data_IF_261349376721
#
_entry.id   IF_261349376721
#
_cell.length_a   1.000
_cell.length_b   1.000
_cell.length_c   1.000
_cell.angle_alpha   90.00
_cell.angle_beta   90.00
_cell.angle_gamma   90.00
#
_symmetry.space_group_name_H-M   'P 1'
#
loop_
_entity.id
_entity.type
_entity.pdbx_description
1 polymer ?
#
# COMPACT_ATOMS: atom_id res chain seq x y z
N UNK A 1 -13.19 11.85 -11.50
CA UNK A 1 -12.12 12.95 -10.25
C UNK A 1 -10.91 11.80 -10.32
N UNK A 2 -9.86 12.77 -10.04
CA UNK A 2 -9.02 12.01 -9.36
C UNK A 2 -8.30 11.66 -7.89
N UNK A 3 -8.07 11.12 -7.62
CA UNK A 3 -7.92 10.69 -7.05
C UNK A 3 -6.41 11.46 -6.01
N UNK A 4 -5.88 11.76 -5.15
CA UNK A 4 -4.86 12.05 -4.26
C UNK A 4 -4.26 10.67 -3.47
N UNK A 5 -2.92 10.44 -3.93
CA UNK A 5 -2.60 9.54 -2.71
C UNK A 5 -1.51 9.77 -1.99
N UNK A 6 -1.55 9.34 -0.75
CA UNK A 6 -0.71 9.81 0.40
C UNK A 6 0.45 8.82 0.80
N UNK A 7 1.59 8.87 1.15
CA UNK A 7 2.50 7.44 0.88
C UNK A 7 3.67 8.42 2.16
N UNK A 8 4.21 7.09 2.88
CA UNK A 8 4.89 7.21 4.13
C UNK A 8 6.56 7.55 3.44
N UNK A 9 6.76 6.81 2.52
CA UNK A 9 7.70 7.11 1.87
C UNK A 9 8.44 7.32 0.57
N UNK A 10 9.51 7.16 -0.19
CA UNK A 10 10.29 7.35 -1.25
C UNK A 10 10.06 5.76 -1.91
N UNK A 11 10.21 4.62 -1.50
CA UNK A 11 9.77 3.50 -1.82
C UNK A 11 8.49 3.29 -2.16
N UNK A 12 7.20 3.28 -0.99
CA UNK A 12 6.19 3.75 -1.16
C UNK A 12 5.58 3.94 -2.35
N UNK A 13 5.85 5.47 -2.74
CA UNK A 13 5.87 5.97 -3.66
C UNK A 13 6.42 5.42 -5.21
N UNK A 14 7.47 4.62 -5.21
CA UNK A 14 7.89 3.82 -6.10
C UNK A 14 6.93 2.54 -7.04
N UNK A 15 6.53 1.92 -5.56
CA UNK A 15 5.81 0.88 -5.47
C UNK A 15 4.39 1.41 -6.58
N UNK A 16 3.88 2.48 -6.17
CA UNK A 16 2.30 2.71 -6.47
C UNK A 16 2.93 3.07 -7.96
N UNK A 17 3.55 3.79 -8.13
CA UNK A 17 4.33 4.17 -9.92
C UNK A 17 4.31 2.95 -10.64
N UNK A 18 5.04 1.94 -10.16
CA UNK A 18 5.16 0.70 -10.72
C UNK A 18 3.68 -0.45 -11.06
N UNK A 19 2.30 0.08 -9.94
CA UNK A 19 1.38 -0.44 -10.05
C UNK A 19 0.46 0.40 -11.00
N UNK A 20 0.93 1.83 -11.26
CA UNK A 20 0.52 2.47 -12.28
C UNK A 20 -0.90 4.26 -11.79
N UNK A 21 -0.14 4.03 -10.67
CA UNK A 21 -0.75 5.59 -10.02
C UNK A 21 0.42 6.31 -10.61
N UNK A 22 -0.21 7.44 -10.91
CA UNK A 22 0.21 8.84 -11.67
C UNK A 22 1.02 9.47 -11.24
N UNK A 23 2.61 9.88 -11.18
CA UNK A 23 3.37 10.24 -10.22
C UNK A 23 2.51 11.96 -10.33
N UNK A 24 1.95 12.28 -10.83
CA UNK A 24 1.39 13.66 -10.10
C UNK A 24 0.16 13.54 -8.91
N UNK A 25 -0.60 12.67 -8.79
CA UNK A 25 -1.37 12.11 -7.70
C UNK A 25 -0.64 11.91 -6.62
N UNK A 26 0.66 11.56 -6.48
CA UNK A 26 1.12 10.43 -5.06
C UNK A 26 1.99 12.01 -4.50
N UNK A 27 1.55 12.12 -3.23
CA UNK A 27 2.12 13.09 -2.46
C UNK A 27 2.90 12.48 -1.28
N UNK A 28 4.23 12.51 -0.92
CA UNK A 28 4.86 12.19 -0.13
C UNK A 28 4.80 12.58 1.41
N UNK A 29 4.05 12.27 2.18
CA UNK A 29 3.51 12.43 3.83
C UNK A 29 5.04 12.33 4.90
N UNK A 30 5.45 11.51 4.71
CA UNK A 30 6.80 11.48 5.34
C UNK A 30 6.74 10.50 6.87
N UNK A 31 5.26 10.03 6.63
CA UNK A 31 5.24 9.42 8.07
C UNK A 31 3.61 8.85 7.96
N UNK A 32 3.28 7.86 8.91
CA UNK A 32 2.11 7.40 9.26
C UNK A 32 0.75 8.25 9.43
N UNK A 33 1.79 8.90 10.47
CA UNK A 33 0.80 10.02 11.04
C UNK A 33 0.83 11.85 10.15
N UNK A 34 1.71 11.82 9.32
CA UNK A 34 1.33 12.91 7.75
C UNK A 34 0.30 12.73 7.01
N UNK A 35 0.37 10.91 6.70
CA UNK A 35 -0.71 10.61 5.92
C UNK A 35 -2.16 10.54 6.67
N UNK A 36 -1.95 10.48 7.82
CA UNK A 36 -3.63 10.09 8.98
C UNK A 36 -3.87 11.89 8.37
N UNK A 37 -2.90 12.93 8.88
CA UNK A 37 -2.99 14.36 8.53
C UNK A 37 -3.88 14.34 7.78
N UNK A 38 -3.07 14.38 6.54
CA UNK A 38 -3.41 15.03 5.26
C UNK A 38 -4.90 14.61 4.98
N UNK A 39 -5.52 13.16 5.66
CA UNK A 39 -6.50 12.43 5.24
C UNK A 39 -7.36 12.85 6.04
N UNK A 40 -7.60 13.66 6.85
CA UNK A 40 -8.16 14.52 7.81
C UNK A 40 -8.68 15.67 7.31
N UNK A 41 -8.25 16.37 6.23
CA UNK A 41 -8.13 17.63 6.11
C UNK A 41 -8.55 16.91 4.67
N UNK A 42 -8.95 16.19 3.60
CA UNK A 42 -9.49 16.19 2.30
C UNK A 42 -9.91 15.01 1.97
N UNK A 43 -10.72 14.85 0.84
CA UNK A 43 -11.61 14.34 0.26
C UNK A 43 -11.49 13.26 -0.61
N UNK A 44 -12.23 11.97 -0.48
CA UNK A 44 -12.12 11.24 -2.22
C UNK A 44 -10.75 10.79 -2.09
N UNK A 45 -9.83 10.45 -1.41
CA UNK A 45 -8.40 10.44 -0.81
C UNK A 45 -7.79 9.37 -0.38
N UNK A 46 -6.72 8.58 -1.27
CA UNK A 46 -5.83 7.25 -0.46
C UNK A 46 -5.17 7.49 0.42
N UNK A 47 -4.64 6.97 1.24
CA UNK A 47 -3.64 6.65 2.38
C UNK A 47 -3.12 5.31 1.77
N UNK A 48 -1.77 5.40 1.97
CA UNK A 48 -1.37 4.04 1.57
C UNK A 48 0.06 3.67 3.38
N UNK A 49 -0.43 2.87 3.92
CA UNK A 49 1.04 2.72 5.33
C UNK A 49 0.62 1.37 5.87
N UNK A 50 2.04 1.34 6.38
CA UNK A 50 2.14 0.66 7.25
C UNK A 50 1.58 0.09 8.33
N UNK A 51 1.14 -1.02 8.93
CA UNK A 51 0.43 -1.21 9.97
C UNK A 51 1.44 -1.06 10.96
N UNK A 52 3.02 -1.45 11.53
CA UNK A 52 4.06 -1.07 12.06
C UNK A 52 3.15 -1.64 13.32
N UNK A 53 2.65 -3.15 13.99
CA UNK A 53 2.35 -3.28 14.93
C UNK A 53 2.96 -2.65 16.48
N UNK A 54 4.01 -2.22 16.64
CA UNK A 54 5.00 -1.99 17.53
C UNK A 54 4.82 -0.19 17.53
N UNK A 55 4.23 0.61 16.83
CA UNK A 55 4.23 1.78 16.72
C UNK A 55 2.65 2.01 17.54
N UNK A 56 2.94 3.31 18.01
CA UNK A 56 1.80 4.47 17.96
C UNK A 56 1.00 4.55 16.75
N UNK A 57 -0.61 3.90 17.47
CA UNK A 57 -1.45 3.81 15.68
C UNK A 57 -2.07 5.09 15.61
N UNK A 58 -1.85 6.18 15.10
CA UNK A 58 -3.01 7.09 14.61
C UNK A 58 -4.74 7.38 15.10
N UNK A 59 -4.94 8.22 16.12
CA UNK A 59 -6.69 8.09 16.07
C UNK A 59 -7.07 8.46 15.10
N UNK A 60 -6.50 8.59 13.79
CA UNK A 60 -7.85 8.42 12.89
C UNK A 60 -7.67 7.16 12.21
N UNK A 61 -7.29 6.30 12.46
CA UNK A 61 -7.37 4.88 11.71
C UNK A 61 -8.41 4.32 12.30
N UNK A 62 -8.64 4.67 14.27
CA UNK A 62 -9.54 3.90 14.98
C UNK A 62 -10.85 4.00 14.59
N UNK A 63 -11.08 5.08 14.18
CA UNK A 63 -12.40 5.24 13.89
C UNK A 63 -13.21 5.24 11.85
N UNK A 64 -12.05 4.50 11.67
CA UNK A 64 -12.49 4.09 9.73
C UNK A 64 -13.17 2.46 10.07
N UNK A 65 -13.95 1.99 9.40
CA UNK A 65 -14.80 0.87 8.49
C UNK A 65 -13.97 0.04 7.97
N UNK A 66 -13.55 -1.14 8.73
CA UNK A 66 -12.26 -2.17 7.77
C UNK A 66 -14.10 -2.54 6.69
N UNK A 67 -13.23 -2.33 5.24
CA UNK A 67 -13.82 -2.83 3.87
C UNK A 67 -13.49 -3.87 2.87
N UNK A 68 -12.08 -4.46 3.82
CA UNK A 68 -11.57 -5.93 2.78
C UNK A 68 -10.58 -5.80 3.72
N UNK A 69 -9.91 -7.25 4.11
CA UNK A 69 -9.11 -7.47 5.09
C UNK A 69 -8.44 -9.01 4.37
N UNK A 70 -7.15 -9.15 3.63
CA UNK A 70 -6.81 -10.43 3.14
C UNK A 70 -5.60 -10.62 3.84
N UNK A 71 -5.48 -11.55 4.99
CA UNK A 71 -4.87 -12.26 5.09
C UNK A 71 -3.49 -12.69 4.49
N UNK A 72 -4.53 -13.43 3.07
CA UNK A 72 -3.21 -13.77 2.04
C UNK A 72 -2.36 -12.99 1.67
N UNK A 73 -2.44 -12.10 1.35
CA UNK A 73 -2.03 -11.06 0.68
C UNK A 73 -1.61 -9.66 1.61
N UNK A 74 -1.63 -10.17 3.41
CA UNK A 74 -1.27 -8.79 4.05
C UNK A 74 -1.42 -7.72 4.12
N UNK A 75 -2.74 -7.21 3.29
CA UNK A 75 -3.54 -5.93 3.21
C UNK A 75 -4.82 -5.90 3.94
N UNK A 76 -4.72 -4.70 4.20
CA UNK A 76 -6.40 -4.31 5.19
C UNK A 76 -6.56 -2.85 4.53
N UNK A 77 -7.62 -2.69 3.94
CA UNK A 77 -8.68 -1.54 3.62
C UNK A 77 -9.58 -1.34 4.67
N UNK A 78 -9.14 0.46 4.89
CA UNK A 78 -9.73 0.93 5.76
C UNK A 78 -10.83 2.62 5.08
N UNK A 79 -12.05 2.56 5.68
CA UNK A 79 -12.98 3.56 4.69
C UNK A 79 -13.35 4.65 5.48
N UNK A 80 -12.83 6.27 5.92
CA UNK A 80 -13.78 6.77 6.21
C UNK A 80 -14.80 7.15 5.97
N UNK A 81 -15.82 7.22 6.01
CA UNK A 81 -17.48 7.42 5.20
C UNK A 81 -17.13 8.64 5.30
N UNK A 82 -17.41 9.27 6.47
CA UNK A 82 -17.42 11.48 6.31
C UNK A 82 -16.84 11.82 5.16
N UNK A 83 -15.29 11.34 5.09
CA UNK A 83 -14.74 12.17 3.83
C UNK A 83 -14.48 11.43 2.55
N UNK A 84 -15.04 10.12 2.84
CA UNK A 84 -14.69 9.17 1.39
C UNK A 84 -13.90 8.69 0.94
N UNK A 85 -12.48 9.36 2.23
CA UNK A 85 -11.31 8.25 2.04
C UNK A 85 -11.29 6.92 2.47
N UNK A 86 -10.05 6.55 1.80
CA UNK A 86 -9.66 5.14 2.04
C UNK A 86 -8.50 4.89 2.42
N UNK A 87 -7.88 4.36 3.64
CA UNK A 87 -6.41 3.58 3.97
C UNK A 87 -6.17 2.71 3.70
N UNK A 88 -5.43 2.30 3.02
CA UNK A 88 -4.61 0.98 2.68
C UNK A 88 -3.58 0.76 3.68
N UNK A 89 -3.23 -0.54 4.28
CA UNK A 89 -2.63 -0.95 5.54
C UNK A 89 -1.88 -2.32 4.73
N UNK A 90 -0.50 -1.72 4.75
CA UNK A 90 0.39 -3.16 4.39
C UNK A 90 0.79 -3.50 5.89
N UNK A 91 1.06 -4.65 5.45
CA UNK A 91 1.31 -5.61 7.32
C UNK A 91 2.91 -6.36 6.61
N UNK A 92 3.36 -6.57 7.52
CA UNK A 92 3.76 -6.04 8.73
C UNK A 92 4.64 -4.74 8.55
N UNK A 93 4.86 -4.13 7.52
CA UNK A 93 5.84 -3.14 6.82
C UNK A 93 6.07 -3.71 5.51
N UNK A 94 6.24 -2.36 4.27
CA UNK A 94 6.29 -2.94 3.02
C UNK A 94 7.43 -3.52 2.89
N UNK A 95 8.96 -3.74 3.76
CA UNK A 95 10.30 -4.29 3.21
C UNK A 95 9.69 -5.69 3.30
N UNK A 96 9.31 -6.11 4.52
CA UNK A 96 8.98 -7.86 4.73
C UNK A 96 7.91 -8.17 3.65
N UNK A 97 6.75 -7.36 3.25
CA UNK A 97 5.93 -7.06 2.37
C UNK A 97 6.27 -7.59 0.87
N UNK A 98 7.37 -6.66 0.47
CA UNK A 98 8.10 -7.18 -0.78
C UNK A 98 9.07 -8.62 -0.71
N UNK A 99 9.69 -8.75 0.82
CA UNK A 99 10.17 -9.80 0.82
C UNK A 99 9.44 -11.08 0.55
N UNK A 100 7.89 -11.27 0.99
CA UNK A 100 6.79 -12.34 0.89
C UNK A 100 6.37 -12.30 -1.00
N UNK A 101 6.04 -11.23 -1.31
CA UNK A 101 6.10 -11.27 -2.47
C UNK A 101 7.41 -11.61 -3.47
N UNK A 102 8.08 -11.54 -3.87
CA UNK A 102 9.58 -12.13 -4.06
C UNK A 102 9.40 -13.66 -3.92
N UNK A 103 9.35 -14.22 -2.78
CA UNK A 103 9.18 -15.59 -2.38
C UNK A 103 7.57 -16.34 -3.15
N UNK A 104 6.56 -15.85 -3.02
CA UNK A 104 5.35 -16.04 -3.80
C UNK A 104 5.67 -16.07 -5.06
N UNK A 105 6.51 -14.91 -5.96
CA UNK A 105 6.38 -14.76 -7.25
C UNK A 105 7.90 -16.13 -7.54
N UNK A 106 8.54 -16.85 -7.00
CA UNK A 106 9.63 -17.00 -6.82
C UNK A 106 11.07 -16.14 -7.15
N UNK A 107 11.04 -14.96 -7.31
CA UNK A 107 12.12 -14.22 -7.64
C UNK A 107 13.06 -14.00 -6.89
N UNK A 108 14.39 -14.31 -7.30
CA UNK A 108 16.11 -14.45 -6.18
C UNK A 108 15.99 -12.84 -5.90
N UNK A 109 15.84 -12.11 -5.26
CA UNK A 109 16.22 -10.38 -4.68
C UNK A 109 17.55 -10.40 -5.06
N UNK A 110 18.42 -11.10 -4.53
CA UNK A 110 19.85 -11.06 -4.70
C UNK A 110 20.78 -10.79 -6.35
N UNK A 111 19.47 -11.15 -7.06
CA UNK A 111 19.81 -10.69 -8.63
C UNK A 111 19.74 -8.93 -8.49
N UNK A 112 19.25 -8.45 -7.62
CA UNK A 112 19.01 -7.26 -8.09
C UNK A 112 19.94 -6.48 -6.91
N UNK A 113 20.96 -7.21 -5.98
CA UNK A 113 21.79 -6.24 -5.10
C UNK A 113 20.88 -6.28 -3.72
N UNK A 114 19.88 -6.59 -3.72
CA UNK A 114 18.62 -6.47 -2.66
C UNK A 114 19.03 -7.49 -1.52
N UNK A 115 18.85 -7.40 -0.14
CA UNK A 115 18.78 -8.60 0.83
C UNK A 115 17.21 -8.95 1.28
N UNK A 116 17.06 -10.14 2.11
CA UNK A 116 16.13 -10.46 2.24
C UNK A 116 15.46 -10.23 3.35
N UNK A 117 16.46 -9.17 4.19
CA UNK A 117 16.01 -9.12 6.10
C UNK A 117 15.27 -7.59 5.68
N UNK A 118 14.04 -7.75 6.74
CA UNK A 118 13.21 -6.79 6.44
C UNK A 118 14.22 -4.99 6.54
N UNK A 119 15.11 -5.09 7.66
CA UNK A 119 15.40 -4.11 8.17
C UNK A 119 16.87 -3.64 7.58
N UNK A 120 17.19 -4.77 6.68
CA UNK A 120 18.59 -4.07 5.73
C UNK A 120 18.02 -3.89 4.44
N UNK A 121 16.70 -4.53 3.92
CA UNK A 121 16.45 -3.97 3.01
C UNK A 121 15.66 -2.78 3.26
N UNK A 122 15.04 -2.46 4.28
CA UNK A 122 14.93 -1.10 4.52
C UNK A 122 15.65 0.02 4.13
N UNK A 123 16.74 0.29 4.75
CA UNK A 123 18.09 0.97 4.29
C UNK A 123 18.59 1.33 3.00
N UNK A 124 19.07 -0.30 2.54
CA UNK A 124 19.21 -0.21 0.89
C UNK A 124 18.27 0.40 0.11
N UNK A 125 16.87 0.31 0.20
CA UNK A 125 15.76 0.79 -1.11
C UNK A 125 15.59 2.25 -0.71
N UNK A 126 15.50 2.96 0.45
CA UNK A 126 16.09 4.22 0.73
C UNK A 126 17.00 4.75 -0.46
N UNK A 127 18.07 4.34 -0.17
CA UNK A 127 19.30 4.58 -1.08
C UNK A 127 19.89 4.23 -2.13
N UNK A 128 19.16 3.50 -2.64
CA UNK A 128 19.68 2.56 -3.80
C UNK A 128 18.24 2.05 -4.05
N UNK A 129 17.50 3.31 -4.74
CA UNK A 129 16.27 3.32 -5.60
C UNK A 129 16.39 2.33 -6.92
N UNK A 130 17.13 2.50 -7.77
CA UNK A 130 17.30 1.48 -9.21
C UNK A 130 17.03 0.10 -8.77
N UNK A 131 17.56 -0.02 -7.68
CA UNK A 131 18.13 -1.59 -7.56
C UNK A 131 16.19 -2.02 -7.52
N UNK A 132 15.49 -1.14 -6.24
CA UNK A 132 14.03 -1.34 -6.14
C UNK A 132 13.18 -1.14 -6.87
N UNK A 133 13.72 -0.59 -7.68
CA UNK A 133 13.06 -0.44 -9.02
C UNK A 133 12.81 -1.38 -9.98
N UNK A 134 14.04 -2.19 -10.35
CA UNK A 134 14.12 -3.25 -11.02
C UNK A 134 13.51 -4.51 -11.02
N UNK A 135 13.64 -4.40 -9.06
CA UNK A 135 12.98 -5.69 -8.41
C UNK A 135 11.46 -5.59 -9.14
N UNK A 136 10.67 -4.23 -8.57
CA UNK A 136 9.28 -3.98 -8.54
C UNK A 136 8.59 -4.38 -10.35
N UNK A 137 9.68 -4.09 -11.57
CA UNK A 137 9.48 -4.03 -12.47
C UNK A 137 9.50 -5.51 -12.64
N UNK A 138 10.09 -6.69 -12.27
CA UNK A 138 9.57 -8.33 -12.28
C UNK A 138 8.54 -8.68 -11.68
N UNK A 139 8.17 -8.50 -10.23
CA UNK A 139 7.50 -8.74 -9.44
C UNK A 139 5.66 -7.81 -9.78
N UNK A 140 5.91 -7.16 -10.57
CA UNK A 140 4.48 -6.25 -11.10
C UNK A 140 3.75 -7.24 -12.30
N UNK A 141 4.30 -8.27 -12.57
CA UNK A 141 3.22 -9.48 -13.18
C UNK A 141 3.34 -10.75 -12.84
N UNK A 142 3.97 -11.05 -11.60
CA UNK A 142 4.42 -12.37 -11.20
C UNK A 142 3.92 -12.60 -9.69
N UNK A 143 3.14 -11.66 -8.79
CA UNK A 143 2.69 -11.77 -7.38
C UNK A 143 1.41 -11.29 -7.27
N UNK A 144 1.08 -12.14 -6.73
CA UNK A 144 -0.61 -12.26 -6.64
C UNK A 144 -1.06 -10.76 -5.49
N UNK A 145 0.08 -10.70 -4.05
CA UNK A 145 0.22 -9.76 -3.84
C UNK A 145 -0.07 -8.38 -4.22
N UNK A 146 1.03 -8.32 -5.37
CA UNK A 146 0.99 -6.93 -6.02
C UNK A 146 -0.16 -6.45 -7.24
N UNK A 147 -0.71 -7.99 -7.31
CA UNK A 147 -1.99 -7.86 -8.20
C UNK A 147 -3.35 -7.26 -7.24
N UNK A 148 -3.29 -7.52 -6.23
CA UNK A 148 -4.61 -7.44 -5.03
C UNK A 148 -4.20 -6.25 -4.65
N UNK A 149 -3.08 -5.65 -4.43
CA UNK A 149 -2.54 -4.48 -4.40
C UNK A 149 -2.77 -3.33 -5.07
N UNK A 150 -2.73 -3.71 -6.47
CA UNK A 150 -3.02 -2.70 -7.22
C UNK A 150 -4.83 -2.76 -7.97
N UNK A 151 -5.30 -3.57 -7.28
CA UNK A 151 -7.05 -3.83 -7.26
C UNK A 151 -7.54 -3.10 -6.32
N UNK A 152 -7.29 -2.83 -4.85
CA UNK A 152 -7.28 -2.17 -4.06
C UNK A 152 -7.03 -0.73 -4.39
N UNK A 153 -6.00 -0.35 -5.05
CA UNK A 153 -5.63 0.98 -5.31
C UNK A 153 -6.58 1.20 -6.21
N UNK A 154 -7.29 0.43 -7.25
CA UNK A 154 -7.18 1.72 -8.75
C UNK A 154 -9.09 0.60 -8.90
N UNK A 155 -9.27 -0.05 -8.30
CA UNK A 155 -10.48 -0.12 -8.38
C UNK A 155 -11.07 0.69 -7.52
N UNK A 156 -12.00 1.61 -8.07
CA UNK A 156 -13.21 2.89 -7.36
C UNK A 156 -14.31 2.13 -6.18
N UNK A 157 -14.42 2.33 -5.25
CA UNK A 157 -15.51 2.30 -4.62
C UNK A 157 -16.83 2.62 -5.14
N UNK A 158 -17.51 2.04 -6.30
CA UNK A 158 -18.57 1.96 -7.22
C UNK A 158 -19.34 1.10 -6.23
N UNK A 159 -18.71 -0.23 -5.87
CA UNK A 159 -19.03 -1.66 -6.32
C UNK A 159 -19.77 -1.95 -4.38
N UNK A 160 -19.48 -1.18 -3.54
CA UNK A 160 -19.70 -1.59 -2.30
C UNK A 160 -21.29 -1.50 -1.95
N UNK A 161 -21.77 -0.69 -2.50
CA UNK A 161 -23.16 -0.69 -2.44
C UNK A 161 -24.21 -2.12 -3.17
N UNK A 162 -23.27 -2.32 -4.61
CA UNK A 162 -23.90 -3.55 -4.88
C UNK A 162 -23.67 -4.86 -4.64
N UNK A 163 -21.97 -4.92 -3.99
CA UNK A 163 -22.03 -6.49 -3.29
C UNK A 163 -22.44 -6.90 -2.24
N UNK A 164 -22.58 -5.36 -1.53
CA UNK A 164 -23.70 -6.10 -0.69
C UNK A 164 -25.08 -7.07 -0.62
N UNK A 165 -25.86 -6.37 -1.41
CA UNK A 165 -27.13 -6.64 -1.75
C UNK A 165 -26.69 -8.12 -2.58
N UNK A 166 -25.91 -8.41 -3.59
CA UNK A 166 -25.83 -9.79 -4.24
C UNK A 166 -25.39 -10.89 -2.81
N UNK A 167 -24.52 -10.47 -2.29
CA UNK A 167 -24.13 -11.86 -1.38
C UNK A 167 -25.15 -12.74 -0.16
N UNK A 168 -26.49 -11.93 -0.37
CA UNK A 168 -27.61 -12.70 0.70
C UNK A 168 -28.47 -12.70 -0.03
N UNK A 169 -28.65 -13.32 -1.54
CA UNK A 169 -29.61 -14.00 -2.12
C UNK A 169 -28.83 -15.44 -2.74
#
# INVERSE_FOLDING_TARGET
MKHVFFVECNPDRLLLQKIGVTKRSIIHAGSKSGVCKRLSKTTYSVGVVDEDPYSVQPGYLKGLKIIENSQKHDVKVLFDEKRNNRVIVISPRLEEWIIKAAKEAKVNMHKYGLPEGGNKLHKLINSEVSRFERLLGELINKSGRISFLRRCLLERGRDYETWVWFSHV
#
